data_IF_132767239298
#
_entry.id   IF_132767239298
#
_cell.length_a   1.000
_cell.length_b   1.000
_cell.length_c   1.000
_cell.angle_alpha   90.00
_cell.angle_beta   90.00
_cell.angle_gamma   90.00
#
_symmetry.space_group_name_H-M   'P 1'
#
loop_
_entity.id
_entity.type
_entity.pdbx_description
1 polymer ?
#
# COMPACT_ATOMS: atom_id res chain seq x y z
N UNK A 1 -27.78 -42.70 -39.55
CA UNK A 1 -28.59 -43.22 -38.34
C UNK A 1 -28.92 -42.25 -37.27
N UNK A 2 -29.72 -42.04 -36.79
CA UNK A 2 -30.24 -41.15 -35.61
C UNK A 2 -30.46 -39.36 -35.99
N UNK A 3 -31.74 -39.51 -36.48
CA UNK A 3 -32.83 -38.60 -36.12
C UNK A 3 -33.17 -38.13 -34.87
N UNK A 4 -32.80 -37.22 -34.59
CA UNK A 4 -34.52 -36.21 -33.51
C UNK A 4 -33.90 -34.86 -33.99
N UNK A 5 -34.84 -33.87 -33.74
CA UNK A 5 -36.42 -33.90 -33.81
C UNK A 5 -37.01 -32.10 -33.77
N UNK A 6 -37.06 -31.78 -34.94
CA UNK A 6 -37.97 -30.31 -35.10
C UNK A 6 -39.22 -29.92 -33.90
N UNK A 7 -39.11 -29.30 -33.01
CA UNK A 7 -40.43 -28.87 -32.46
C UNK A 7 -40.72 -27.51 -33.17
N UNK A 8 -42.27 -27.69 -33.47
CA UNK A 8 -43.23 -26.95 -33.73
C UNK A 8 -44.07 -26.81 -32.68
N UNK A 9 -44.06 -24.73 -32.26
CA UNK A 9 -44.72 -24.18 -31.39
C UNK A 9 -45.65 -23.33 -32.42
N UNK A 10 -46.63 -24.18 -32.78
CA UNK A 10 -47.87 -23.16 -33.06
C UNK A 10 -48.11 -22.31 -32.22
N UNK A 11 -48.20 -20.75 -32.17
CA UNK A 11 -48.98 -20.07 -31.11
C UNK A 11 -49.71 -19.27 -32.78
N UNK A 12 -51.35 -19.55 -31.95
CA UNK A 12 -52.68 -19.15 -32.90
C UNK A 12 -52.65 -17.89 -33.13
N UNK A 13 -53.01 -17.92 -34.43
CA UNK A 13 -53.33 -16.44 -35.00
C UNK A 13 -54.49 -16.08 -33.98
N UNK A 14 -54.18 -14.72 -33.59
CA UNK A 14 -55.92 -13.87 -32.50
C UNK A 14 -55.83 -12.85 -33.60
N UNK A 15 -56.87 -12.60 -34.23
CA UNK A 15 -57.65 -11.73 -35.02
C UNK A 15 -57.25 -9.71 -34.75
N UNK A 16 -57.22 -9.26 -35.86
CA UNK A 16 -56.98 -7.69 -35.89
C UNK A 16 -57.67 -6.61 -34.83
N UNK A 17 -56.67 -5.87 -34.51
CA UNK A 17 -57.19 -4.55 -33.83
C UNK A 17 -56.38 -3.45 -34.44
N UNK A 18 -56.97 -2.78 -35.57
CA UNK A 18 -55.98 -1.51 -36.03
C UNK A 18 -56.54 -0.51 -35.42
N UNK A 19 -55.59 0.38 -34.37
CA UNK A 19 -55.72 1.56 -33.52
C UNK A 19 -54.53 2.62 -34.24
N UNK A 20 -55.51 3.27 -35.22
CA UNK A 20 -55.07 4.58 -35.56
C UNK A 20 -54.35 5.38 -35.16
N UNK A 21 -52.86 5.69 -35.31
CA UNK A 21 -52.28 6.65 -34.59
C UNK A 21 -52.82 7.84 -34.75
N UNK A 22 -52.92 8.51 -33.33
CA UNK A 22 -53.10 10.16 -33.67
C UNK A 22 -51.93 11.13 -34.70
N UNK A 23 -52.21 11.89 -35.63
CA UNK A 23 -51.97 12.41 -36.56
C UNK A 23 -50.80 13.59 -36.00
N UNK A 24 -49.45 13.61 -36.28
CA UNK A 24 -48.14 14.44 -35.86
C UNK A 24 -49.20 15.57 -35.35
N UNK A 25 -48.05 16.23 -34.21
CA UNK A 25 -48.31 17.06 -33.23
C UNK A 25 -47.53 18.12 -33.86
N UNK A 26 -47.72 18.81 -34.41
CA UNK A 26 -47.38 20.40 -34.96
C UNK A 26 -46.30 20.97 -34.06
N UNK A 27 -45.13 20.93 -34.34
CA UNK A 27 -43.62 21.28 -33.74
C UNK A 27 -43.85 22.93 -33.47
N UNK A 28 -44.81 23.79 -33.72
CA UNK A 28 -44.71 24.95 -33.21
C UNK A 28 -44.88 25.73 -31.84
N UNK A 29 -44.71 24.89 -31.40
CA UNK A 29 -45.13 25.64 -29.55
C UNK A 29 -44.13 24.95 -28.96
N UNK A 30 -43.10 24.51 -28.90
CA UNK A 30 -42.33 23.85 -28.03
C UNK A 30 -41.02 25.77 -27.34
N UNK A 31 -41.23 26.28 -26.22
CA UNK A 31 -40.77 26.79 -25.80
C UNK A 31 -39.30 26.83 -25.83
N UNK A 32 -38.61 27.84 -26.02
CA UNK A 32 -37.06 27.67 -26.41
C UNK A 32 -35.91 27.34 -25.06
N UNK A 33 -36.60 26.76 -24.51
CA UNK A 33 -35.44 26.29 -23.20
C UNK A 33 -35.43 24.95 -22.80
N UNK A 34 -35.72 23.90 -24.06
CA UNK A 34 -35.80 22.20 -23.94
C UNK A 34 -34.20 22.00 -24.34
N UNK A 35 -33.21 21.76 -23.73
CA UNK A 35 -32.21 20.77 -24.10
C UNK A 35 -32.34 19.87 -25.41
N UNK A 36 -31.96 20.71 -26.18
CA UNK A 36 -31.95 19.46 -27.56
C UNK A 36 -30.94 18.47 -27.13
N UNK A 37 -31.88 17.73 -27.15
CA UNK A 37 -30.51 15.99 -27.23
C UNK A 37 -30.13 15.87 -28.70
N UNK A 38 -29.08 15.63 -28.90
CA UNK A 38 -28.09 14.55 -30.39
C UNK A 38 -29.38 13.87 -30.32
N UNK A 39 -29.79 13.54 -31.79
CA UNK A 39 -30.91 12.81 -32.41
C UNK A 39 -29.50 10.99 -31.89
N UNK A 40 -28.55 11.36 -31.96
CA UNK A 40 -27.92 9.79 -31.68
C UNK A 40 -27.47 9.43 -29.89
N UNK A 41 -28.23 10.26 -28.78
CA UNK A 41 -27.74 9.73 -27.57
C UNK A 41 -28.87 8.72 -27.40
N UNK A 42 -30.20 8.72 -28.12
CA UNK A 42 -30.36 7.07 -28.21
C UNK A 42 -31.28 6.84 -28.86
N UNK A 43 -30.64 5.87 -29.91
CA UNK A 43 -31.27 5.34 -31.81
C UNK A 43 -32.33 4.96 -31.31
N UNK A 44 -33.63 5.22 -31.24
CA UNK A 44 -34.78 4.10 -31.74
C UNK A 44 -34.76 3.51 -32.87
N UNK A 45 -34.06 2.34 -33.37
CA UNK A 45 -34.21 2.36 -34.71
C UNK A 45 -35.52 0.96 -34.19
N UNK A 46 -36.52 0.95 -35.92
CA UNK A 46 -37.66 0.38 -35.78
C UNK A 46 -38.48 -0.24 -35.01
N UNK A 47 -38.59 0.99 -34.08
CA UNK A 47 -39.21 1.04 -32.35
C UNK A 47 -38.48 0.09 -31.16
N UNK A 48 -37.58 -0.33 -31.63
CA UNK A 48 -36.28 -0.84 -30.87
C UNK A 48 -35.22 -0.31 -30.44
N UNK A 49 -34.73 -0.02 -29.07
CA UNK A 49 -34.15 0.11 -28.39
C UNK A 49 -32.71 -0.24 -29.04
N UNK A 50 -31.82 0.22 -29.35
CA UNK A 50 -30.11 -0.31 -29.98
C UNK A 50 -30.02 -1.04 -28.36
N UNK A 51 -29.02 -2.34 -28.70
CA UNK A 51 -28.45 -2.86 -27.47
C UNK A 51 -27.82 -1.91 -26.46
N UNK A 52 -27.33 -1.08 -26.68
CA UNK A 52 -26.70 -0.11 -25.86
C UNK A 52 -27.72 0.77 -25.16
N UNK A 53 -28.74 1.21 -25.86
CA UNK A 53 -30.19 1.66 -25.31
C UNK A 53 -30.90 0.70 -23.91
N UNK A 54 -31.06 -0.43 -24.44
CA UNK A 54 -31.57 -1.82 -23.71
C UNK A 54 -31.03 -1.55 -22.30
N UNK A 55 -29.72 -2.16 -22.27
CA UNK A 55 -28.61 -2.08 -21.23
C UNK A 55 -28.49 -0.38 -20.39
N UNK A 56 -28.61 0.79 -21.18
CA UNK A 56 -29.38 1.56 -20.32
C UNK A 56 -30.03 1.82 -19.52
N UNK A 57 -31.95 1.31 -20.44
CA UNK A 57 -32.70 1.69 -19.70
C UNK A 57 -32.64 0.31 -18.55
N UNK A 58 -32.12 -0.93 -18.86
CA UNK A 58 -31.90 -2.15 -17.45
C UNK A 58 -30.96 -1.15 -16.16
N UNK A 59 -30.01 -1.04 -16.67
CA UNK A 59 -29.35 0.11 -15.40
C UNK A 59 -30.03 1.03 -14.75
N UNK A 60 -30.66 2.01 -15.10
CA UNK A 60 -31.90 3.31 -14.70
C UNK A 60 -32.37 1.97 -13.67
N UNK A 61 -33.58 1.44 -14.76
CA UNK A 61 -34.27 0.97 -14.03
C UNK A 61 -34.13 -0.48 -12.75
N UNK A 62 -32.59 -0.70 -12.46
CA UNK A 62 -32.18 -1.01 -11.92
C UNK A 62 -31.87 -0.36 -10.49
N UNK A 63 -31.82 0.80 -10.67
CA UNK A 63 -31.31 2.20 -9.76
C UNK A 63 -32.84 2.48 -9.25
N UNK A 64 -33.65 2.93 -10.04
CA UNK A 64 -34.47 3.34 -9.40
C UNK A 64 -35.79 2.28 -8.94
N UNK A 65 -35.77 1.35 -9.27
CA UNK A 65 -36.63 -0.03 -8.51
C UNK A 65 -36.72 0.08 -7.03
N UNK A 66 -35.55 -0.18 -6.55
CA UNK A 66 -35.31 0.17 -4.86
C UNK A 66 -35.73 1.52 -4.28
N UNK A 67 -35.47 2.75 -5.40
CA UNK A 67 -35.89 4.18 -4.49
C UNK A 67 -37.52 3.95 -4.89
N UNK A 68 -38.38 3.22 -5.66
CA UNK A 68 -39.58 2.98 -5.64
C UNK A 68 -40.35 1.99 -4.77
N UNK A 69 -39.54 1.09 -4.31
CA UNK A 69 -39.94 -0.12 -2.98
C UNK A 69 -39.41 0.57 -1.93
N UNK A 70 -38.65 1.11 -1.32
CA UNK A 70 -38.31 1.16 -0.22
C UNK A 70 -38.97 2.60 0.39
N UNK A 71 -39.53 3.29 -0.85
CA UNK A 71 -40.28 4.70 -0.61
C UNK A 71 -41.75 4.97 0.62
N UNK A 72 -41.53 5.20 1.54
CA UNK A 72 -43.02 5.27 2.51
C UNK A 72 -43.91 5.98 1.61
N UNK A 73 -43.95 6.45 0.27
CA UNK A 73 -45.28 6.96 -0.35
C UNK A 73 -44.55 7.34 -1.84
N UNK A 74 -45.83 7.04 -2.24
CA UNK A 74 -45.21 8.10 -3.96
C UNK A 74 -44.52 9.25 -3.84
N UNK A 75 -44.99 10.00 -3.45
CA UNK A 75 -44.21 11.64 -2.80
C UNK A 75 -42.82 11.58 -2.59
N UNK A 76 -42.52 10.65 -1.66
CA UNK A 76 -41.36 10.60 -1.31
C UNK A 76 -40.58 9.80 -2.33
N UNK A 77 -40.91 8.82 -2.98
CA UNK A 77 -40.09 8.05 -4.14
C UNK A 77 -40.08 9.28 -5.22
N UNK A 78 -41.15 10.11 -5.93
CA UNK A 78 -40.87 10.97 -6.45
C UNK A 78 -39.58 12.15 -6.27
N UNK A 79 -39.45 12.52 -4.73
CA UNK A 79 -38.94 13.38 -4.09
C UNK A 79 -37.45 13.10 -4.57
N UNK A 80 -37.17 11.44 -3.88
CA UNK A 80 -36.04 10.56 -3.88
C UNK A 80 -35.19 10.37 -5.63
N UNK A 81 -36.36 10.46 -6.61
CA UNK A 81 -36.18 10.07 -7.94
C UNK A 81 -35.30 11.58 -8.56
N UNK A 82 -36.50 12.74 -8.22
CA UNK A 82 -35.46 13.85 -8.49
C UNK A 82 -34.31 14.43 -7.84
N UNK A 83 -34.01 13.61 -7.18
CA UNK A 83 -32.96 14.20 -6.02
C UNK A 83 -31.60 13.55 -6.81
N UNK A 84 -32.09 12.46 -7.54
CA UNK A 84 -30.75 11.18 -8.30
C UNK A 84 -31.15 11.71 -9.48
N UNK A 85 -31.48 11.63 -9.75
CA UNK A 85 -31.78 13.10 -11.31
C UNK A 85 -31.01 13.98 -11.52
N UNK A 86 -31.30 15.14 -10.49
CA UNK A 86 -30.42 16.26 -9.81
C UNK A 86 -28.84 16.14 -9.53
N UNK A 87 -28.49 14.96 -8.94
CA UNK A 87 -27.08 14.94 -8.79
C UNK A 87 -26.97 14.19 -10.32
N UNK A 88 -27.28 13.34 -10.71
CA UNK A 88 -26.76 13.03 -12.41
C UNK A 88 -26.61 14.04 -13.31
N UNK A 89 -27.71 15.14 -13.26
CA UNK A 89 -27.49 15.97 -14.43
C UNK A 89 -26.05 17.02 -13.51
N UNK A 90 -26.58 17.20 -11.97
CA UNK A 90 -24.89 18.06 -11.36
C UNK A 90 -23.47 17.42 -12.10
N UNK A 91 -23.81 15.92 -11.60
CA UNK A 91 -22.47 14.99 -12.38
C UNK A 91 -22.23 15.47 -13.36
N UNK A 92 -22.82 14.92 -14.10
CA UNK A 92 -22.75 15.45 -15.69
C UNK A 92 -22.61 17.06 -16.18
N UNK A 93 -23.02 18.14 -16.05
CA UNK A 93 -22.85 19.25 -15.62
C UNK A 93 -21.03 19.42 -15.33
N UNK A 94 -20.93 18.81 -13.96
CA UNK A 94 -19.41 18.75 -13.70
C UNK A 94 -18.68 17.92 -14.35
N UNK A 95 -18.92 17.00 -15.03
CA UNK A 95 -18.05 16.23 -15.99
C UNK A 95 -17.37 15.23 -15.61
N UNK A 96 -18.05 14.40 -14.32
CA UNK A 96 -18.00 13.63 -14.04
C UNK A 96 -18.77 12.53 -13.91
N UNK A 97 -17.73 11.22 -13.55
CA UNK A 97 -18.79 10.21 -13.44
C UNK A 97 -19.33 10.07 -12.09
N UNK A 98 -20.73 9.46 -12.69
CA UNK A 98 -21.72 9.47 -12.18
C UNK A 98 -22.13 8.34 -11.28
N UNK A 99 -21.18 6.83 -11.70
CA UNK A 99 -21.35 6.10 -11.17
C UNK A 99 -20.37 5.64 -10.24
N UNK A 100 -19.23 6.04 -10.26
CA UNK A 100 -17.98 5.76 -9.09
C UNK A 100 -17.40 7.03 -9.01
N UNK A 101 -17.27 7.18 -7.78
CA UNK A 101 -16.28 8.21 -7.53
C UNK A 101 -14.42 8.53 -7.55
N UNK A 102 -14.06 7.03 -7.57
CA UNK A 102 -13.14 6.50 -7.96
C UNK A 102 -12.56 6.64 -9.52
N UNK A 103 -13.59 6.62 -10.14
CA UNK A 103 -13.90 6.72 -11.90
C UNK A 103 -12.84 8.57 -12.10
N UNK A 104 -11.99 8.05 -12.95
CA UNK A 104 -11.37 9.33 -13.56
C UNK A 104 -11.98 9.81 -15.28
N UNK A 105 -12.62 9.19 -15.58
CA UNK A 105 -12.84 9.31 -16.64
C UNK A 105 -14.04 10.30 -16.48
N UNK A 106 -14.65 11.24 -17.59
CA UNK A 106 -15.40 12.52 -17.82
C UNK A 106 -16.67 12.11 -18.39
N UNK A 107 -17.93 13.07 -18.22
CA UNK A 107 -19.40 12.12 -18.79
C UNK A 107 -19.77 11.19 -18.61
N UNK A 108 -20.81 10.55 -19.53
CA UNK A 108 -21.53 9.55 -19.25
C UNK A 108 -20.66 8.45 -20.27
N UNK A 109 -20.36 7.52 -19.72
CA UNK A 109 -19.39 6.34 -20.01
C UNK A 109 -19.53 4.81 -19.60
N UNK A 110 -19.83 3.41 -19.87
CA UNK A 110 -19.94 2.69 -19.66
C UNK A 110 -18.80 1.87 -18.95
N UNK A 111 -17.69 2.51 -19.24
CA UNK A 111 -16.80 1.60 -18.67
C UNK A 111 -15.52 2.49 -17.98
N UNK A 112 -15.71 2.11 -16.67
CA UNK A 112 -15.27 3.29 -15.46
C UNK A 112 -13.74 2.30 -14.88
N UNK A 113 -12.48 3.55 -15.45
CA UNK A 113 -11.43 3.47 -15.03
C UNK A 113 -10.68 4.23 -14.13
N UNK A 114 -10.35 4.16 -13.18
CA UNK A 114 -9.81 4.60 -11.99
C UNK A 114 -8.14 5.35 -12.28
N UNK A 115 -7.61 6.09 -11.68
CA UNK A 115 -6.63 6.78 -11.36
C UNK A 115 -4.93 5.60 -11.70
N UNK A 116 -4.18 5.89 -12.58
CA UNK A 116 -3.05 4.64 -12.48
C UNK A 116 -1.91 5.19 -11.76
N UNK A 117 -1.82 4.07 -11.07
CA UNK A 117 -0.77 3.95 -9.74
C UNK A 117 0.46 3.35 -10.60
N UNK A 118 2.25 4.21 -10.44
CA UNK A 118 3.10 3.38 -11.05
C UNK A 118 4.19 3.70 -9.99
N UNK A 119 4.80 2.72 -9.95
CA UNK A 119 6.39 2.50 -9.72
C UNK A 119 7.21 3.03 -11.00
N UNK A 120 7.86 4.11 -11.12
CA UNK A 120 8.57 4.32 -12.38
C UNK A 120 9.78 3.49 -11.93
N UNK A 121 10.64 3.57 -13.54
CA UNK A 121 11.93 2.92 -13.77
C UNK A 121 12.47 4.48 -13.35
N UNK A 122 14.09 3.94 -12.50
CA UNK A 122 15.03 5.04 -12.82
C UNK A 122 15.84 4.90 -14.40
N UNK A 123 15.90 4.32 -15.17
CA UNK A 123 16.57 4.14 -16.32
C UNK A 123 15.95 3.46 -17.58
N UNK A 124 14.96 3.55 -17.35
CA UNK A 124 13.53 3.22 -18.25
C UNK A 124 12.46 3.65 -18.44
N UNK A 125 11.67 4.13 -19.96
CA UNK A 125 10.56 5.41 -19.40
C UNK A 125 9.20 4.43 -19.65
N UNK A 126 9.28 3.12 -19.48
CA UNK A 126 7.92 2.38 -18.48
C UNK A 126 8.25 2.15 -16.83
N UNK A 127 7.01 2.29 -16.90
CA UNK A 127 6.66 1.57 -15.05
C UNK A 127 7.25 0.28 -14.76
N UNK A 128 7.81 0.55 -13.98
CA UNK A 128 8.27 -1.47 -13.25
C UNK A 128 6.75 -1.83 -12.67
N UNK A 129 5.99 -1.14 -12.50
CA UNK A 129 4.87 -1.60 -11.55
C UNK A 129 3.77 -0.76 -11.79
N UNK A 130 2.44 -1.69 -12.53
CA UNK A 130 1.16 -0.47 -12.85
C UNK A 130 0.38 -0.94 -12.02
N UNK A 131 -0.37 -0.22 -11.48
CA UNK A 131 -2.01 -0.83 -11.38
C UNK A 131 -3.09 0.85 -11.68
N UNK A 132 -4.51 -0.28 -11.75
CA UNK A 132 -5.61 0.97 -12.23
C UNK A 132 -6.78 -0.19 -11.63
N UNK A 133 -7.85 0.26 -11.09
CA UNK A 133 -9.00 0.55 -11.21
C UNK A 133 -9.78 0.39 -12.19
N UNK A 134 -10.57 -0.50 -12.27
CA UNK A 134 -11.34 -0.95 -13.83
C UNK A 134 -13.00 -1.54 -13.30
N UNK A 135 -13.53 -1.02 -14.08
CA UNK A 135 -15.04 -1.82 -14.34
C UNK A 135 -15.86 -1.50 -15.74
N UNK A 136 -15.41 -2.59 -16.10
CA UNK A 136 -16.20 -2.93 -17.14
C UNK A 136 -17.18 -3.07 -17.20
N UNK A 137 -18.17 -2.87 -18.33
CA UNK A 137 -20.05 -2.64 -18.04
C UNK A 137 -20.41 -4.01 -18.57
N UNK A 138 -21.12 -4.73 -17.33
CA UNK A 138 -21.60 -6.22 -17.16
C UNK A 138 -21.07 -7.30 -16.38
N UNK A 139 -19.34 -6.60 -15.70
CA UNK A 139 -18.59 -7.33 -14.84
C UNK A 139 -18.46 -6.65 -13.75
N UNK A 140 -17.48 -6.96 -12.70
CA UNK A 140 -17.41 -6.62 -11.41
C UNK A 140 -16.02 -5.77 -11.58
N UNK A 141 -15.70 -4.34 -10.49
CA UNK A 141 -15.06 -4.05 -10.58
C UNK A 141 -13.56 -4.77 -10.14
N UNK A 142 -12.62 -4.57 -10.84
CA UNK A 142 -11.48 -5.10 -10.53
C UNK A 142 -10.03 -3.90 -10.81
N UNK A 143 -8.98 -5.14 -9.99
CA UNK A 143 -7.68 -4.38 -9.95
C UNK A 143 -6.78 -4.64 -11.38
N UNK A 144 -6.53 -4.28 -12.13
CA UNK A 144 -5.44 -4.42 -13.00
C UNK A 144 -4.42 -4.13 -12.15
N UNK A 145 -3.53 -5.02 -12.80
CA UNK A 145 -1.92 -4.56 -11.67
C UNK A 145 -0.71 -6.01 -12.77
N UNK A 146 -0.12 -5.61 -13.53
CA UNK A 146 0.69 -5.57 -14.27
C UNK A 146 0.24 -6.44 -15.60
N UNK A 147 -1.23 -6.65 -15.94
CA UNK A 147 -1.97 -7.33 -16.97
C UNK A 147 -2.52 -8.40 -16.61
N UNK A 148 -2.67 -8.61 -14.68
CA UNK A 148 -3.18 -9.52 -14.37
C UNK A 148 -4.58 -8.71 -13.72
N UNK A 149 -6.11 -8.88 -13.86
CA UNK A 149 -7.07 -8.47 -13.36
C UNK A 149 -7.71 -9.31 -12.14
N UNK A 150 -7.54 -8.77 -11.01
CA UNK A 150 -7.71 -9.56 -9.62
C UNK A 150 -8.38 -8.51 -8.97
N UNK A 151 -9.46 -9.81 -8.50
CA UNK A 151 -10.22 -9.08 -7.42
C UNK A 151 -9.81 -8.57 -6.22
N UNK A 152 -10.78 -7.86 -5.02
CA UNK A 152 -10.17 -7.27 -4.35
C UNK A 152 -9.51 -7.97 -2.95
N UNK A 153 -9.59 -9.54 -2.88
CA UNK A 153 -8.70 -10.15 -2.29
C UNK A 153 -7.59 -11.12 -2.80
N UNK A 154 -7.20 -10.90 -3.85
CA UNK A 154 -6.10 -11.34 -4.86
C UNK A 154 -5.49 -10.24 -4.78
N UNK A 155 -6.01 -8.82 -5.14
CA UNK A 155 -5.09 -7.67 -5.09
C UNK A 155 -4.79 -7.49 -3.45
N UNK A 156 -5.43 -7.92 -2.81
CA UNK A 156 -4.60 -7.45 -0.86
C UNK A 156 -3.11 -8.97 -0.80
N UNK A 157 -3.44 -9.79 -1.22
CA UNK A 157 -2.45 -10.45 -1.50
C UNK A 157 -1.30 -10.91 -2.06
N UNK A 158 -1.98 -10.10 -3.19
CA UNK A 158 -0.48 -9.62 -4.17
C UNK A 158 0.38 -8.07 -3.72
N UNK A 159 -0.42 -7.60 -3.03
CA UNK A 159 0.14 -6.40 -2.47
C UNK A 159 0.74 -6.91 -0.92
N UNK A 160 0.34 -7.71 -0.52
CA UNK A 160 1.19 -8.24 0.43
C UNK A 160 2.59 -8.84 0.10
N UNK A 161 2.81 -9.64 -0.68
CA UNK A 161 3.81 -10.22 -1.61
C UNK A 161 4.58 -9.21 -2.20
N UNK A 162 4.24 -8.04 -2.63
CA UNK A 162 4.65 -6.51 -3.00
C UNK A 162 5.53 -6.09 -2.14
N UNK A 163 4.72 -5.72 -1.05
CA UNK A 163 5.35 -5.34 0.04
C UNK A 163 6.51 -6.42 1.15
N UNK A 164 6.27 -7.40 0.87
CA UNK A 164 7.60 -8.11 0.86
C UNK A 164 8.75 -8.59 0.62
N UNK A 165 8.44 -8.15 -1.20
CA UNK A 165 9.76 -7.86 -2.16
C UNK A 165 10.14 -6.30 -1.90
N UNK A 166 10.05 -5.48 -1.57
CA UNK A 166 9.93 -4.07 -0.67
C UNK A 166 10.67 -4.37 0.25
N UNK A 167 10.63 -4.86 1.21
CA UNK A 167 11.02 -5.27 2.30
C UNK A 167 12.76 -6.10 2.04
N UNK A 168 12.80 -6.87 0.98
CA UNK A 168 13.69 -8.02 0.70
C UNK A 168 15.09 -6.47 -0.47
N UNK A 169 14.57 -5.45 -0.77
CA UNK A 169 14.93 -4.97 -1.63
C UNK A 169 15.52 -3.94 -0.67
N UNK A 170 14.83 -3.44 0.33
CA UNK A 170 15.65 -2.77 1.30
C UNK A 170 16.97 -2.84 2.04
N UNK A 171 16.23 -4.99 2.37
CA UNK A 171 17.27 -5.31 2.83
C UNK A 171 18.58 -5.33 2.43
N UNK A 172 18.32 -5.81 1.12
CA UNK A 172 19.96 -6.09 -0.02
C UNK A 172 20.58 -4.57 0.08
N UNK A 173 19.54 -3.13 0.06
CA UNK A 173 20.05 -2.16 -0.22
C UNK A 173 20.84 -1.72 1.25
N UNK A 174 20.70 -2.25 2.61
CA UNK A 174 21.27 -2.12 3.62
C UNK A 174 22.87 -2.60 3.59
N UNK A 175 22.72 -4.21 2.88
CA UNK A 175 23.76 -4.84 2.89
C UNK A 175 25.21 -4.16 1.82
N UNK A 176 24.91 -3.18 1.15
CA UNK A 176 25.54 -2.33 0.00
C UNK A 176 25.95 -1.59 1.49
N UNK A 177 24.83 -0.80 1.97
CA UNK A 177 25.09 0.73 3.07
C UNK A 177 26.32 0.43 4.19
N UNK A 178 25.57 -0.71 4.50
CA UNK A 178 26.65 -1.04 5.57
C UNK A 178 28.01 -1.33 5.50
N UNK A 179 28.72 0.01 5.64
CA UNK A 179 30.50 -0.31 5.78
C UNK A 179 30.55 -1.15 6.78
N UNK A 180 30.83 -2.09 7.08
CA UNK A 180 31.37 -2.42 8.30
C UNK A 180 32.66 -1.75 9.06
N UNK A 181 32.30 -1.14 9.87
CA UNK A 181 33.53 0.02 10.98
C UNK A 181 33.86 -0.86 11.79
N UNK A 182 34.68 -0.87 11.80
CA UNK A 182 35.79 -1.53 12.66
C UNK A 182 35.64 -1.45 13.90
N UNK A 183 35.11 -2.47 14.50
CA UNK A 183 34.28 -2.85 15.84
C UNK A 183 35.57 -2.34 16.55
N UNK A 184 35.51 -2.28 17.83
CA UNK A 184 36.17 -2.10 18.86
C UNK A 184 35.90 -3.12 19.52
N UNK A 185 36.63 -4.22 19.88
CA UNK A 185 36.53 -5.69 20.44
C UNK A 185 35.96 -5.61 22.10
N UNK A 186 34.85 -6.95 21.79
CA UNK A 186 33.94 -6.71 22.94
C UNK A 186 32.99 -6.03 22.52
N UNK A 187 32.25 -4.93 21.44
CA UNK A 187 31.46 -4.14 21.26
C UNK A 187 30.39 -5.13 19.49
N UNK A 188 28.77 -4.94 19.91
CA UNK A 188 28.82 -5.52 18.38
C UNK A 188 28.80 -4.59 17.15
N UNK A 189 28.74 -5.20 16.57
CA UNK A 189 28.62 -4.59 14.72
C UNK A 189 27.88 -3.31 14.92
N UNK A 190 26.71 -3.33 15.31
CA UNK A 190 25.77 -2.31 15.49
C UNK A 190 25.98 -1.38 16.67
N UNK A 191 27.08 -1.36 17.52
CA UNK A 191 26.99 0.10 18.59
C UNK A 191 27.66 1.21 17.70
N UNK A 192 27.10 1.87 18.56
CA UNK A 192 27.37 3.37 17.73
C UNK A 192 28.73 3.88 19.02
N UNK A 193 29.41 4.05 17.71
CA UNK A 193 30.49 4.72 18.37
C UNK A 193 30.50 5.37 19.96
N UNK A 194 30.96 5.80 20.88
CA UNK A 194 30.79 6.09 22.01
C UNK A 194 29.71 5.87 22.79
N UNK A 195 28.57 5.47 22.38
CA UNK A 195 27.32 5.68 23.32
C UNK A 195 27.30 4.36 24.43
N UNK A 196 28.47 3.18 23.97
CA UNK A 196 28.02 1.89 24.69
C UNK A 196 28.91 2.85 26.40
N UNK A 197 27.91 1.86 27.16
CA UNK A 197 28.42 2.35 28.55
C UNK A 197 29.20 1.02 28.96
N UNK A 198 30.45 1.45 29.83
CA UNK A 198 30.94 0.55 30.72
C UNK A 198 30.87 1.01 32.49
N UNK A 199 29.85 -0.12 32.58
CA UNK A 199 29.65 0.71 34.45
C UNK A 199 30.07 -0.91 35.81
N UNK A 200 30.70 -0.50 36.45
CA UNK A 200 30.98 -1.69 37.52
C UNK A 200 29.72 -1.50 38.46
N UNK A 201 29.53 -3.37 39.16
CA UNK A 201 28.20 -2.92 39.68
C UNK A 201 29.07 -3.54 41.16
N UNK A 202 28.19 -3.63 41.90
CA UNK A 202 28.27 -3.89 43.69
C UNK A 202 28.87 -5.29 43.68
N UNK A 203 28.77 -6.57 43.10
CA UNK A 203 29.67 -7.38 42.81
C UNK A 203 30.69 -6.87 42.54
N UNK A 204 31.32 -6.62 42.17
CA UNK A 204 33.06 -6.12 41.59
C UNK A 204 33.23 -6.23 40.82
N UNK A 205 32.03 -6.65 39.69
CA UNK A 205 32.21 -7.30 37.74
C UNK A 205 31.60 -5.90 37.62
N UNK A 206 32.45 -5.69 35.83
CA UNK A 206 32.29 -4.45 35.06
C UNK A 206 31.29 -5.06 33.82
N UNK A 207 30.25 -4.48 33.50
CA UNK A 207 29.49 -4.48 32.35
C UNK A 207 29.26 -3.80 31.64
N UNK A 208 29.05 -4.14 30.09
CA UNK A 208 29.00 -2.99 28.93
C UNK A 208 27.56 -3.09 28.68
N UNK A 209 26.93 -1.89 28.59
CA UNK A 209 25.35 -1.52 28.04
C UNK A 209 25.81 -0.97 27.00
N UNK A 210 25.15 -1.95 26.42
CA UNK A 210 25.57 -2.03 24.57
C UNK A 210 24.73 -0.80 24.01
N UNK A 211 24.72 0.50 23.06
CA UNK A 211 23.69 0.89 22.69
C UNK A 211 24.13 1.13 21.09
N UNK A 212 23.24 0.49 20.39
CA UNK A 212 22.92 0.59 18.66
C UNK A 212 22.17 1.74 18.29
N UNK A 213 21.49 1.66 16.95
CA UNK A 213 20.63 2.69 16.76
C UNK A 213 19.40 2.68 17.38
N UNK A 214 18.70 3.96 17.61
CA UNK A 214 17.96 4.91 17.86
C UNK A 214 16.76 4.91 16.87
N UNK A 215 15.55 5.26 17.00
CA UNK A 215 14.87 5.63 16.06
C UNK A 215 13.98 6.11 16.97
N UNK A 216 13.31 7.39 16.22
CA UNK A 216 12.20 8.49 17.00
C UNK A 216 11.28 8.54 16.08
N UNK A 217 9.66 8.34 15.53
CA UNK A 217 8.56 8.57 15.19
C UNK A 217 8.40 9.44 15.67
N UNK A 218 7.88 10.79 15.38
CA UNK A 218 7.09 11.85 15.93
C UNK A 218 5.52 11.58 15.03
N UNK A 219 4.73 10.95 15.56
CA UNK A 219 3.58 10.95 15.05
C UNK A 219 2.24 12.21 14.55
N UNK A 220 2.72 12.52 15.38
CA UNK A 220 1.70 14.00 15.34
C UNK A 220 2.47 14.80 16.40
N UNK A 221 2.99 16.36 15.76
CA UNK A 221 2.98 17.79 16.32
C UNK A 221 1.70 18.32 16.10
N UNK A 222 1.01 18.49 17.37
CA UNK A 222 -0.41 19.42 17.35
C UNK A 222 0.48 20.53 18.06
N UNK A 223 0.50 21.58 17.50
CA UNK A 223 0.93 23.45 18.11
C UNK A 223 1.88 23.43 19.45
N UNK A 224 2.94 21.92 19.77
CA UNK A 224 3.43 21.90 20.65
C UNK A 224 3.16 21.91 21.96
N UNK A 225 1.68 21.22 21.56
CA UNK A 225 1.43 20.93 23.92
C UNK A 225 0.58 19.17 23.56
N UNK A 226 0.73 18.11 22.61
CA UNK A 226 0.25 16.94 22.50
C UNK A 226 1.39 16.21 21.26
N UNK A 227 2.52 16.06 21.51
CA UNK A 227 3.74 15.02 20.48
C UNK A 227 2.98 13.94 21.07
N UNK A 228 2.66 12.90 19.78
CA UNK A 228 2.72 11.29 20.35
C UNK A 228 4.19 11.24 19.62
N UNK A 229 4.98 10.51 20.30
CA UNK A 229 6.61 10.31 19.65
C UNK A 229 6.75 8.97 20.19
N UNK A 230 6.72 7.86 19.15
CA UNK A 230 7.21 6.69 19.36
C UNK A 230 9.09 6.53 19.25
N UNK A 231 9.97 6.01 20.24
CA UNK A 231 11.19 5.91 20.67
C UNK A 231 11.30 4.56 20.40
N UNK A 232 11.99 4.34 19.61
CA UNK A 232 12.88 2.63 19.78
C UNK A 232 14.14 2.64 19.91
N UNK A 233 14.87 1.80 20.63
CA UNK A 233 16.41 1.84 21.62
C UNK A 233 16.68 0.85 21.37
N UNK A 234 18.14 -0.17 20.22
CA UNK A 234 18.23 -0.83 20.26
C UNK A 234 19.49 -1.43 21.43
N UNK A 235 19.09 -2.21 22.52
CA UNK A 235 20.12 -2.22 23.62
C UNK A 235 20.75 -3.36 24.23
N UNK A 236 21.62 -3.95 24.30
CA UNK A 236 21.72 -4.94 25.12
C UNK A 236 23.04 -4.79 26.30
N UNK A 237 22.35 -5.20 27.56
CA UNK A 237 22.89 -4.87 29.14
C UNK A 237 23.61 -6.43 29.58
N UNK A 238 24.82 -6.59 29.38
CA UNK A 238 25.37 -7.61 30.12
C UNK A 238 25.44 -7.99 31.35
N UNK A 239 24.59 -7.43 32.16
CA UNK A 239 24.19 -7.02 33.71
C UNK A 239 22.75 -7.91 33.98
N UNK A 240 22.16 -8.18 33.09
CA UNK A 240 21.31 -8.95 32.73
C UNK A 240 21.13 -10.56 32.63
N UNK A 241 20.35 -10.99 32.56
CA UNK A 241 20.47 -12.80 32.84
C UNK A 241 20.29 -13.37 31.06
N UNK A 242 19.57 -11.79 30.34
CA UNK A 242 19.62 -12.17 29.08
C UNK A 242 20.57 -12.57 27.90
N UNK A 243 20.57 -12.87 26.90
CA UNK A 243 21.61 -13.55 26.18
C UNK A 243 21.40 -12.93 24.33
N UNK A 244 20.63 -12.21 24.27
CA UNK A 244 20.24 -11.28 23.57
C UNK A 244 19.51 -9.80 23.25
N UNK A 245 20.30 -9.07 22.64
CA UNK A 245 19.61 -7.75 22.58
C UNK A 245 18.22 -7.34 22.14
N UNK A 246 17.90 -6.30 22.94
CA UNK A 246 16.56 -6.07 22.94
C UNK A 246 16.35 -4.83 22.08
N UNK A 247 14.61 -4.52 21.51
CA UNK A 247 14.09 -2.82 21.95
C UNK A 247 13.28 -2.90 22.52
N UNK A 248 13.67 -1.50 22.96
CA UNK A 248 12.67 -0.93 24.21
C UNK A 248 11.69 0.07 22.86
N UNK A 249 10.36 -0.07 23.36
CA UNK A 249 9.18 0.63 22.16
C UNK A 249 8.80 1.91 23.69
N UNK A 250 9.19 3.10 23.41
CA UNK A 250 8.49 3.70 24.25
C UNK A 250 7.59 4.92 23.89
N UNK A 251 6.52 5.44 24.09
CA UNK A 251 6.03 6.63 23.99
C UNK A 251 6.24 7.19 25.72
N UNK A 252 6.94 8.06 25.78
CA UNK A 252 7.84 8.83 26.70
C UNK A 252 6.55 9.83 27.84
N UNK A 253 5.74 9.78 27.10
CA UNK A 253 4.62 10.71 27.64
C UNK A 253 3.20 10.25 27.86
N UNK A 254 2.94 8.86 27.26
CA UNK A 254 1.78 8.34 27.27
C UNK A 254 0.60 8.96 26.89
N UNK A 255 0.84 9.73 25.98
CA UNK A 255 -0.16 10.67 25.17
C UNK A 255 -1.49 10.13 24.25
N UNK A 256 -2.56 10.50 24.45
CA UNK A 256 -3.59 10.01 23.17
C UNK A 256 -3.52 10.95 22.03
N UNK A 257 -3.88 10.60 20.91
CA UNK A 257 -4.02 12.23 19.92
C UNK A 257 -4.52 11.67 18.93
N UNK A 258 -5.98 12.57 18.71
CA UNK A 258 -7.07 12.32 17.85
C UNK A 258 -6.37 12.84 16.63
N UNK A 259 -6.68 12.28 15.67
CA UNK A 259 -6.43 12.50 14.09
C UNK A 259 -7.53 12.76 13.28
N UNK A 260 -7.18 14.14 12.32
CA UNK A 260 -8.13 13.83 11.24
C UNK A 260 -7.44 13.57 10.31
N UNK A 261 -8.57 13.52 8.67
CA UNK A 261 -7.90 12.74 7.61
C UNK A 261 -6.37 12.69 7.57
N UNK A 262 -6.15 14.23 7.25
CA UNK A 262 -4.75 14.68 6.89
C UNK A 262 -3.60 14.07 7.63
N UNK A 263 -3.77 14.25 9.13
CA UNK A 263 -2.87 14.15 10.32
C UNK A 263 -2.68 12.42 9.98
N UNK A 264 -3.62 11.88 10.06
CA UNK A 264 -3.62 10.22 10.07
C UNK A 264 -2.76 9.98 8.87
N UNK A 265 -3.29 10.50 8.08
CA UNK A 265 -2.17 10.00 6.47
C UNK A 265 -0.76 10.04 6.77
N UNK A 266 -0.59 11.19 7.19
CA UNK A 266 1.15 11.56 7.72
C UNK A 266 1.21 10.59 8.70
N UNK A 267 0.24 10.16 9.71
CA UNK A 267 0.55 9.31 10.80
C UNK A 267 0.94 8.25 10.38
N UNK A 268 0.10 7.38 9.11
CA UNK A 268 0.44 6.14 8.77
C UNK A 268 1.53 5.96 7.92
N UNK A 269 2.22 7.20 6.93
CA UNK A 269 3.43 7.34 6.58
C UNK A 269 4.62 7.48 7.11
N UNK A 270 4.41 7.99 8.26
CA UNK A 270 5.12 7.96 9.79
C UNK A 270 6.02 6.74 10.17
N UNK A 271 4.64 6.15 10.40
CA UNK A 271 4.64 4.42 10.73
C UNK A 271 5.26 3.64 9.96
N UNK A 272 5.24 3.80 8.81
CA UNK A 272 5.56 3.09 7.80
C UNK A 272 7.16 2.94 7.79
N UNK A 273 7.63 4.14 7.84
CA UNK A 273 8.69 4.29 8.02
C UNK A 273 9.77 4.34 9.45
N UNK A 274 8.65 4.15 10.33
CA UNK A 274 9.48 3.66 11.68
C UNK A 274 9.26 2.44 11.50
N UNK A 275 8.30 1.68 10.92
CA UNK A 275 8.60 0.13 10.83
C UNK A 275 9.76 -0.24 9.65
N UNK A 276 10.12 0.39 8.57
CA UNK A 276 11.70 0.44 8.28
C UNK A 276 12.24 0.56 9.11
N UNK A 277 12.43 1.20 10.07
CA UNK A 277 13.68 1.45 10.97
C UNK A 277 13.79 0.24 11.88
N UNK A 278 12.70 -0.16 12.62
CA UNK A 278 12.34 -1.61 13.58
C UNK A 278 13.22 -2.63 12.85
N UNK A 279 12.47 -2.79 11.51
CA UNK A 279 12.84 -3.77 10.61
C UNK A 279 14.66 -3.94 10.62
N UNK A 280 15.47 -2.66 10.29
CA UNK A 280 16.92 -2.40 10.39
C UNK A 280 17.24 -2.61 11.78
N UNK A 281 16.89 -2.38 13.30
CA UNK A 281 16.96 -3.08 14.46
C UNK A 281 17.01 -4.30 14.75
N UNK A 282 16.22 -5.37 13.90
CA UNK A 282 15.94 -6.41 13.85
C UNK A 282 16.81 -7.09 13.22
N UNK A 283 17.48 -6.55 12.47
CA UNK A 283 18.15 -7.02 11.67
C UNK A 283 19.58 -7.05 12.16
N UNK A 284 20.08 -5.82 12.74
CA UNK A 284 21.57 -5.92 14.04
C UNK A 284 21.61 -7.15 14.67
N UNK A 285 20.07 -6.93 15.03
CA UNK A 285 19.85 -7.86 16.91
C UNK A 285 20.65 -9.67 16.01
N UNK A 286 20.47 -9.86 14.66
CA UNK A 286 21.05 -11.18 14.40
C UNK A 286 22.43 -11.44 14.07
N UNK A 287 23.15 -10.18 14.22
CA UNK A 287 24.75 -10.54 14.19
C UNK A 287 25.36 -10.66 15.53
N UNK A 288 26.28 -11.30 15.45
CA UNK A 288 27.32 -11.92 16.44
C UNK A 288 27.53 -10.51 17.28
N UNK A 289 28.12 -10.58 18.50
CA UNK A 289 28.83 -9.49 18.95
C UNK A 289 30.62 -9.87 18.43
N UNK A 290 31.17 -9.21 18.12
CA UNK A 290 32.34 -8.80 17.46
C UNK A 290 33.68 -9.83 18.13
N UNK A 291 33.73 -10.41 18.12
CA UNK A 291 34.87 -11.57 18.70
C UNK A 291 35.52 -10.84 19.79
N UNK A 292 35.65 -10.79 21.23
CA UNK A 292 37.09 -10.25 21.65
C UNK A 292 38.35 -11.27 21.18
N UNK A 293 39.40 -11.18 20.31
CA UNK A 293 40.81 -12.30 20.08
C UNK A 293 40.56 -12.46 21.21
N UNK A 294 40.57 -13.91 21.75
CA UNK A 294 41.34 -14.55 22.93
C UNK A 294 42.62 -14.16 22.84
N UNK A 295 43.19 -13.78 24.51
CA UNK A 295 43.83 -13.25 25.03
C UNK A 295 45.04 -14.32 23.93
N UNK A 296 45.82 -14.14 23.05
CA UNK A 296 46.99 -14.79 22.65
C UNK A 296 47.77 -15.16 23.94
N UNK A 297 47.92 -16.13 23.97
CA UNK A 297 48.72 -16.91 25.01
C UNK A 297 49.85 -16.55 24.42
N UNK A 298 50.44 -14.83 24.58
CA UNK A 298 51.94 -14.79 25.04
C UNK A 298 52.72 -15.65 25.58
N UNK A 299 52.37 -16.42 26.46
CA UNK A 299 53.10 -16.91 27.62
C UNK A 299 54.25 -18.26 26.79
N UNK A 300 53.85 -18.89 26.08
CA UNK A 300 55.33 -19.53 25.62
C UNK A 300 56.15 -19.41 24.58
N UNK A 301 55.79 -18.66 24.04
CA UNK A 301 57.34 -18.28 22.51
C UNK A 301 58.15 -17.52 22.30
N UNK A 302 57.97 -16.86 23.73
CA UNK A 302 59.04 -15.59 24.26
C UNK A 302 60.20 -16.09 24.97
N UNK A 303 59.99 -17.02 25.61
CA UNK A 303 60.62 -18.02 26.67
C UNK A 303 61.96 -18.69 26.20
N UNK A 304 61.67 -19.16 24.75
CA UNK A 304 62.75 -20.46 24.07
C UNK A 304 63.25 -19.58 23.06
N UNK A 305 63.36 -18.36 22.59
CA UNK A 305 64.31 -17.43 22.05
C UNK A 305 65.39 -16.59 22.65
N UNK A 306 65.40 -16.40 24.33
CA UNK A 306 66.48 -16.15 24.83
C UNK A 306 67.78 -16.84 25.28
N UNK A 307 67.71 -18.50 25.04
CA UNK A 307 68.20 -18.99 25.30
C UNK A 307 69.57 -19.63 24.01
N UNK A 308 69.26 -18.97 23.37
CA UNK A 308 70.25 -19.17 21.97
C UNK A 308 71.33 -18.30 22.64
N UNK A 309 72.68 -19.35 22.95
CA UNK A 309 74.12 -19.33 22.57
C UNK A 309 74.50 -17.99 23.11
N UNK A 310 75.54 -17.72 24.24
CA UNK A 310 76.18 -17.03 24.24
C UNK A 310 77.52 -17.82 23.88
N UNK A 311 78.10 -17.78 22.54
CA UNK A 311 78.97 -18.32 21.90
C UNK A 311 80.67 -17.04 22.59
N UNK A 312 81.33 -17.93 23.38
CA UNK A 312 82.30 -16.93 23.67
C UNK A 312 83.07 -16.40 22.42
N UNK A 313 83.75 -15.01 22.52
CA UNK A 313 84.32 -14.70 21.28
C UNK A 313 86.11 -15.46 21.09
N UNK A 314 85.91 -16.33 20.64
CA UNK A 314 87.67 -16.69 20.08
C UNK A 314 88.32 -15.28 19.18
N UNK A 315 89.50 -15.24 20.76
CA UNK A 315 90.60 -14.41 19.37
C UNK A 315 91.55 -15.20 18.69
N UNK A 316 91.04 -15.02 17.52
CA UNK A 316 92.89 -15.74 16.90
C UNK A 316 93.83 -14.05 16.23
N UNK A 317 94.68 -15.03 17.17
CA UNK A 317 96.10 -14.21 17.03
C UNK A 317 96.86 -14.64 15.65
N UNK A 318 96.97 -13.60 14.51
CA UNK A 318 97.57 -13.58 13.90
C UNK A 318 98.97 -13.60 13.68
N UNK A 319 99.84 -14.21 13.41
CA UNK A 319 101.67 -14.41 13.65
C UNK A 319 102.19 -13.35 12.23
#
# INVERSE_FOLDING_TARGET
MNTATKSTIDVQSAASATTSLPAAVDQSDIPAECMRVAPDAVAVIDGKLTEAGEMLVTELVAEILPLINQAPSPEAALAAYGQLLGEGIASIVAGRCTVYRWCVETNYHFDHTGADHTVSSLSRDEPLVYAHLLHLSGSKPIIGLQGEDLNADQARSKAAELRKLADTVDEMAGLITEGRTATTPGHWPWCQPGECVTRQYDDGETYIEHYGRKATAVLVDTDGSDMLQLRANLCYDESTTKKHPDIFLEDPDGNCVFLDVISLDAAIARLSNFTGDLRGMRRQMLEPPCEVPAPQKIADQYVDRLTVGVSEPQLEVRA
#
